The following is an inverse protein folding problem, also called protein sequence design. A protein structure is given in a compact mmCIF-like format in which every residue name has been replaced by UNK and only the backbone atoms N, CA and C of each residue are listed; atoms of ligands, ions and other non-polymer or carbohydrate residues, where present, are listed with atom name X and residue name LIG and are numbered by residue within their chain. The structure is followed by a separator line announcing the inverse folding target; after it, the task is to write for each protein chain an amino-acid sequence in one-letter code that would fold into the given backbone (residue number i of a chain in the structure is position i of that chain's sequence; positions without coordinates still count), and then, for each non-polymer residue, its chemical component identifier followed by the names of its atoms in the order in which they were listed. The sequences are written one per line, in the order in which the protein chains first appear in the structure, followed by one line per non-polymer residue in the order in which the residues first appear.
data_IF_919595777051
#
_entry.id   IF_919595777051
#
_cell.length_a   1.000
_cell.length_b   1.000
_cell.length_c   1.000
_cell.angle_alpha   90.00
_cell.angle_beta   90.00
_cell.angle_gamma   90.00
#
_symmetry.space_group_name_H-M   'P 1'
#
loop_
_entity.id
_entity.type
_entity.pdbx_description
1 polymer ?
#
# COMPACT_ATOMS: atom_id res chain seq x y z
N UNK A 1 -0.86 -15.02 -6.16
CA UNK A 1 -1.39 -13.86 -6.58
C UNK A 1 -2.46 -13.86 -5.52
N UNK A 2 -2.72 -12.45 -5.22
CA UNK A 2 -3.53 -12.02 -4.62
C UNK A 2 -5.31 -11.71 -5.57
N UNK A 3 -6.35 -11.84 -5.15
CA UNK A 3 -7.61 -11.77 -6.19
C UNK A 3 -7.31 -9.32 -6.63
N UNK A 4 -8.00 -9.91 -8.16
CA UNK A 4 -7.88 -8.18 -8.55
C UNK A 4 -9.34 -8.10 -7.86
N UNK A 5 -9.08 -6.93 -6.87
CA UNK A 5 -9.99 -6.09 -5.90
C UNK A 5 -9.68 -4.94 -6.28
N UNK A 6 -10.82 -3.85 -5.26
CA UNK A 6 -11.01 -2.79 -5.20
C UNK A 6 -11.43 -2.68 -3.74
N UNK A 7 -11.43 -1.62 -3.04
CA UNK A 7 -11.67 -0.68 -1.73
C UNK A 7 -13.23 0.52 -2.36
N UNK A 8 -14.26 -0.17 -1.84
CA UNK A 8 -15.02 1.24 -2.37
C UNK A 8 -14.98 2.93 -2.22
N UNK A 9 -15.70 3.38 -2.90
CA UNK A 9 -15.59 4.62 -3.03
C UNK A 9 -16.41 5.80 -1.08
N UNK A 10 -15.96 6.52 -0.69
CA UNK A 10 -16.54 6.73 0.27
C UNK A 10 -18.26 7.28 0.28
N UNK A 11 -18.79 7.92 -1.06
CA UNK A 11 -19.92 8.13 -1.89
C UNK A 11 -20.85 6.68 -1.54
N UNK A 12 -20.32 5.48 -1.55
CA UNK A 12 -20.76 4.27 -2.09
C UNK A 12 -20.75 3.91 -0.47
N UNK A 13 -20.14 3.37 0.17
CA UNK A 13 -20.11 3.36 1.50
C UNK A 13 -21.06 3.94 2.17
N UNK A 14 -21.17 4.84 2.44
CA UNK A 14 -22.24 6.24 2.78
C UNK A 14 -24.06 5.67 2.70
N UNK A 15 -23.92 5.91 1.33
CA UNK A 15 -25.11 5.07 0.74
C UNK A 15 -25.56 3.86 0.97
N UNK A 16 -24.62 2.89 1.08
CA UNK A 16 -24.79 1.56 0.84
C UNK A 16 -24.77 0.58 2.39
N UNK A 17 -24.20 1.20 3.00
CA UNK A 17 -23.43 0.55 4.20
C UNK A 17 -23.57 1.67 5.11
N UNK A 18 -23.68 2.74 5.26
CA UNK A 18 -23.86 4.05 6.01
C UNK A 18 -22.79 4.11 7.26
N UNK A 19 -21.40 4.07 6.23
CA UNK A 19 -20.01 4.26 6.57
C UNK A 19 -19.83 5.36 6.58
N UNK A 20 -19.33 6.61 7.21
CA UNK A 20 -18.39 7.60 6.66
C UNK A 20 -17.20 7.50 6.37
N UNK A 21 -16.15 6.37 5.95
CA UNK A 21 -14.90 6.00 5.61
C UNK A 21 -14.89 5.06 5.00
N UNK A 22 -13.91 5.08 4.08
CA UNK A 22 -13.38 4.12 3.07
C UNK A 22 -11.62 3.44 3.23
N UNK A 23 -11.45 2.84 3.14
CA UNK A 23 -10.31 1.98 3.01
C UNK A 23 -9.45 2.68 1.55
N UNK A 24 -8.21 3.53 1.73
CA UNK A 24 -7.19 3.70 1.15
C UNK A 24 -6.22 3.14 1.55
N UNK A 25 -5.70 2.31 0.48
CA UNK A 25 -4.35 1.53 1.06
C UNK A 25 -3.16 2.04 -0.07
N UNK A 26 -1.81 1.33 0.45
CA UNK A 26 -0.78 1.58 -0.45
C UNK A 26 -0.14 0.21 -0.01
N UNK A 27 0.91 -0.57 -0.97
CA UNK A 27 1.57 -1.17 -0.48
C UNK A 27 3.04 -1.03 -0.94
N UNK A 28 3.54 -1.41 0.02
CA UNK A 28 5.11 -1.45 0.18
C UNK A 28 5.68 -2.43 -0.17
N UNK A 29 6.34 -2.55 -0.93
CA UNK A 29 7.77 -4.12 -1.35
C UNK A 29 8.68 -3.90 -0.39
N UNK A 30 8.76 -4.71 0.81
CA UNK A 30 9.55 -5.53 1.28
C UNK A 30 10.49 -6.38 1.04
N UNK A 31 9.96 -7.36 -0.13
CA UNK A 31 10.78 -8.04 -1.10
C UNK A 31 9.65 -7.76 -2.48
N UNK A 32 10.91 -7.56 -3.59
CA UNK A 32 10.30 -8.27 -4.60
C UNK A 32 11.17 -9.46 -5.62
N UNK A 33 10.79 -9.71 -6.40
CA UNK A 33 11.76 -11.09 -7.66
C UNK A 33 11.93 -10.36 -8.53
N UNK A 34 12.74 -11.08 -9.08
CA UNK A 34 12.93 -11.08 -10.71
C UNK A 34 11.25 -11.40 -11.25
N UNK A 35 10.73 -10.86 -12.27
CA UNK A 35 9.39 -11.36 -13.17
C UNK A 35 8.08 -10.85 -12.10
N UNK A 36 8.66 -10.45 -10.91
CA UNK A 36 7.03 -9.76 -9.81
C UNK A 36 6.10 -9.05 -10.24
N UNK A 37 5.01 -8.72 -10.15
CA UNK A 37 4.33 -7.42 -10.62
C UNK A 37 3.74 -7.06 -9.33
N UNK A 38 3.09 -5.67 -9.58
CA UNK A 38 2.04 -5.12 -9.09
C UNK A 38 0.82 -5.11 -9.94
N UNK A 39 -0.08 -5.17 -10.01
CA UNK A 39 -1.68 -4.91 -10.39
C UNK A 39 -1.96 -3.96 -10.39
N UNK A 40 -2.54 -2.58 -10.96
CA UNK A 40 -2.61 -0.96 -10.44
C UNK A 40 -3.24 -0.52 -11.78
N UNK A 41 -5.01 0.03 -11.18
CA UNK A 41 -5.61 0.85 -12.14
C UNK A 41 -5.48 0.46 -14.10
N UNK A 42 -6.36 0.94 -14.30
CA UNK A 42 -6.56 0.43 -15.95
C UNK A 42 -5.85 0.27 -16.99
N UNK A 43 -5.37 -0.04 -17.88
CA UNK A 43 -5.10 0.10 -18.84
C UNK A 43 -5.53 1.42 -19.79
N UNK A 44 -4.74 2.02 -20.84
CA UNK A 44 -4.98 3.25 -21.79
C UNK A 44 -6.33 2.61 -22.18
N UNK A 45 -6.54 1.52 -23.06
CA UNK A 45 -7.27 1.37 -24.10
C UNK A 45 -8.85 0.34 -23.51
N UNK A 46 -8.28 0.07 -22.22
CA UNK A 46 -9.32 -1.10 -21.55
C UNK A 46 -10.61 -0.51 -21.62
N UNK A 47 -11.63 -1.46 -22.21
CA UNK A 47 -12.79 -0.93 -22.22
C UNK A 47 -13.46 -2.02 -21.09
N UNK A 48 -14.25 -1.38 -19.94
CA UNK A 48 -14.57 -1.71 -19.02
C UNK A 48 -16.05 -2.62 -19.16
N UNK A 49 -17.26 -2.24 -20.27
CA UNK A 49 -18.04 -3.41 -20.36
C UNK A 49 -17.32 -4.39 -21.11
N UNK A 50 -16.13 -4.42 -21.85
CA UNK A 50 -15.65 -5.96 -22.12
C UNK A 50 -15.08 -6.47 -20.68
N UNK A 51 -14.07 -5.34 -19.71
CA UNK A 51 -13.37 -6.49 -18.91
C UNK A 51 -14.97 -7.06 -17.65
N UNK A 52 -15.93 -6.38 -17.45
CA UNK A 52 -17.22 -6.76 -17.36
C UNK A 52 -17.71 -7.91 -17.61
N UNK A 53 -17.91 -7.98 -18.94
CA UNK A 53 -18.40 -9.35 -19.07
C UNK A 53 -17.44 -10.79 -19.33
N UNK A 54 -16.30 -10.30 -19.26
CA UNK A 54 -14.84 -11.14 -19.41
C UNK A 54 -15.04 -11.90 -17.70
N UNK A 55 -15.32 -10.72 -16.89
CA UNK A 55 -15.41 -10.99 -15.21
C UNK A 55 -17.04 -11.97 -15.03
N UNK A 56 -17.82 -11.85 -15.75
CA UNK A 56 -19.06 -12.33 -15.99
C UNK A 56 -19.08 -14.18 -16.22
N UNK A 57 -18.13 -13.76 -17.30
CA UNK A 57 -17.89 -15.49 -18.14
C UNK A 57 -17.07 -16.55 -17.09
N UNK A 58 -16.47 -15.54 -16.50
CA UNK A 58 -15.38 -16.05 -15.66
C UNK A 58 -16.11 -16.87 -14.34
N UNK A 59 -16.89 -16.20 -13.56
CA UNK A 59 -18.21 -16.35 -12.62
C UNK A 59 -18.82 -17.70 -13.24
N UNK A 60 -19.46 -17.29 -14.11
CA UNK A 60 -20.80 -18.23 -15.07
C UNK A 60 -20.08 -19.27 -15.02
N UNK A 61 -19.35 -19.33 -16.48
CA UNK A 61 -18.45 -20.27 -17.23
C UNK A 61 -17.38 -21.30 -16.41
N UNK A 62 -16.73 -20.50 -15.87
CA UNK A 62 -15.53 -20.96 -15.27
C UNK A 62 -14.01 -21.24 -16.44
N UNK A 63 -14.40 -19.57 -17.82
CA UNK A 63 -13.49 -19.00 -18.47
C UNK A 63 -12.74 -17.93 -17.91
N UNK A 64 -11.24 -18.45 -18.05
CA UNK A 64 -10.51 -17.95 -17.04
C UNK A 64 -10.44 -16.57 -17.73
N UNK A 65 -9.46 -15.35 -17.67
CA UNK A 65 -9.43 -14.24 -18.24
C UNK A 65 -8.20 -13.53 -17.71
N UNK A 66 -7.25 -13.23 -18.76
CA UNK A 66 -6.23 -12.07 -18.58
C UNK A 66 -6.26 -11.33 -17.71
N UNK A 67 -6.24 -10.62 -16.45
CA UNK A 67 -5.68 -9.52 -15.78
C UNK A 67 -5.09 -8.25 -16.37
N UNK A 68 -4.34 -9.00 -17.21
CA UNK A 68 -3.20 -7.38 -18.26
C UNK A 68 -3.98 -7.38 -19.24
N UNK A 69 -5.26 -7.92 -19.96
CA UNK A 69 -5.65 -7.26 -20.88
C UNK A 69 -6.50 -6.10 -20.14
N UNK A 70 -6.81 -5.42 -19.10
CA UNK A 70 -7.78 -4.79 -18.52
C UNK A 70 -6.87 -3.82 -17.45
N UNK A 71 -5.84 -4.27 -16.70
CA UNK A 71 -5.54 -3.58 -15.85
C UNK A 71 -3.78 -3.73 -15.69
N UNK A 72 -3.18 -2.53 -15.40
CA UNK A 72 -2.05 -2.26 -15.91
C UNK A 72 -0.71 -2.78 -14.58
N UNK A 73 0.16 -3.81 -15.80
CA UNK A 73 1.06 -4.49 -14.71
C UNK A 73 2.50 -3.77 -14.83
N UNK A 74 2.80 -3.50 -13.28
CA UNK A 74 3.96 -3.02 -12.92
C UNK A 74 5.05 -3.56 -12.19
N UNK A 75 6.24 -3.66 -12.93
CA UNK A 75 7.23 -4.56 -12.09
C UNK A 75 7.47 -4.10 -10.51
N UNK A 76 7.85 -4.92 -9.73
CA UNK A 76 7.54 -5.03 -8.11
C UNK A 76 9.36 -5.22 -7.73
N UNK A 77 9.16 -3.67 -7.49
CA UNK A 77 10.38 -3.54 -6.85
C UNK A 77 11.01 -3.41 -5.22
N UNK A 78 12.14 -3.87 -4.91
CA UNK A 78 11.85 -3.54 -3.27
C UNK A 78 12.05 -1.70 -3.15
N UNK A 79 11.40 -1.82 -2.16
CA UNK A 79 11.59 -0.49 -1.54
C UNK A 79 10.63 0.50 -2.71
N UNK A 80 9.40 0.10 -3.21
CA UNK A 80 9.04 0.71 -4.34
C UNK A 80 7.73 0.49 -3.24
N UNK A 81 6.64 1.75 -3.74
CA UNK A 81 5.57 2.39 -3.11
C UNK A 81 4.30 2.03 -4.46
N UNK A 82 3.44 1.64 -3.86
CA UNK A 82 2.40 1.94 -4.67
C UNK A 82 1.26 2.69 -3.72
N UNK A 83 0.62 3.78 -4.56
CA UNK A 83 -0.82 4.46 -4.12
C UNK A 83 -1.76 3.88 -4.58
N UNK A 84 -3.16 3.07 -3.48
CA UNK A 84 -3.82 2.71 -4.10
C UNK A 84 -5.28 3.20 -3.69
N UNK A 85 -5.50 4.68 -3.94
CA UNK A 85 -6.69 5.22 -3.53
C UNK A 85 -8.42 4.40 -3.85
N UNK A 86 -9.14 4.15 -2.87
CA UNK A 86 -10.48 3.51 -2.85
C UNK A 86 -10.67 3.91 -4.93
N UNK A 87 -11.60 2.81 -5.17
CA UNK A 87 -11.94 2.80 -6.70
C UNK A 87 -10.80 2.54 -7.72
N UNK A 88 -9.61 2.44 -7.36
CA UNK A 88 -8.46 1.82 -8.16
C UNK A 88 -8.43 0.10 -8.15
N UNK A 89 -8.71 -0.14 -9.44
CA UNK A 89 -8.35 -2.39 -9.17
C UNK A 89 -6.66 -2.35 -9.02
N UNK A 90 -6.70 -3.48 -8.41
CA UNK A 90 -5.29 -3.79 -7.90
C UNK A 90 -4.80 -5.56 -7.47
N UNK A 91 -3.78 -5.54 -7.36
CA UNK A 91 -3.40 -7.04 -6.87
C UNK A 91 -2.15 -6.92 -6.78
N UNK A 92 -1.73 -7.61 -5.68
CA UNK A 92 -0.12 -8.38 -5.60
C UNK A 92 0.29 -9.39 -6.26
N UNK A 93 0.65 -8.95 -7.11
CA UNK A 93 1.51 -10.91 -8.03
C UNK A 93 2.20 -11.78 -6.93
N UNK A 94 2.14 -12.69 -7.67
CA UNK A 94 2.97 -13.68 -7.04
C UNK A 94 4.44 -13.24 -6.66
N UNK A 95 4.90 -13.85 -5.73
CA UNK A 95 6.35 -13.74 -5.17
C UNK A 95 6.79 -12.20 -4.28
N UNK A 96 5.42 -11.93 -4.66
CA UNK A 96 5.60 -9.97 -3.21
C UNK A 96 6.06 -10.23 -2.17
N UNK A 97 6.63 -9.51 -0.74
CA UNK A 97 6.23 -9.59 0.48
C UNK A 97 5.90 -7.75 0.34
N UNK A 98 4.70 -7.98 0.32
CA UNK A 98 4.30 -6.50 0.80
C UNK A 98 4.01 -6.18 2.25
N UNK A 99 4.21 -4.70 2.37
CA UNK A 99 4.26 -4.17 3.75
C UNK A 99 2.63 -3.04 3.45
N UNK A 100 1.41 -3.50 3.78
CA UNK A 100 -0.07 -2.66 3.65
C UNK A 100 -0.20 -1.70 4.70
N UNK A 101 0.07 -0.53 3.87
CA UNK A 101 -0.30 0.46 4.50
C UNK A 101 -1.88 0.55 4.54
N UNK A 102 -3.28 0.86 5.22
CA UNK A 102 -4.02 1.08 5.06
C UNK A 102 -5.15 1.78 6.13
N UNK A 103 -6.17 2.62 5.46
CA UNK A 103 -7.14 3.55 6.14
C UNK A 103 -8.22 2.88 6.82
N UNK A 104 -7.68 1.85 7.48
CA UNK A 104 -9.71 0.84 7.61
C UNK A 104 -9.76 0.10 9.18
N UNK A 105 -11.25 0.55 9.90
CA UNK A 105 -11.42 -0.09 10.71
C UNK A 105 -11.79 -1.87 10.29
N UNK A 106 -12.58 -1.51 9.29
CA UNK A 106 -13.40 -3.12 8.28
C UNK A 106 -12.94 -3.34 7.36
N UNK A 107 -12.77 -4.25 6.44
CA UNK A 107 -11.94 -4.50 4.75
C UNK A 107 -13.14 -4.59 4.27
N UNK A 108 -13.70 -3.95 3.43
CA UNK A 108 -14.53 -3.98 2.12
C UNK A 108 -13.53 -4.39 0.96
N UNK A 109 -13.69 -5.30 0.80
CA UNK A 109 -12.69 -5.88 -0.69
C UNK A 109 -13.75 -6.79 -1.37
N UNK A 110 -13.54 -5.59 -2.81
CA UNK A 110 -14.55 -6.18 -3.73
C UNK A 110 -13.98 -6.78 -5.00
N UNK A 111 -13.84 -7.94 -5.05
CA UNK A 111 -13.13 -8.59 -5.99
C UNK A 111 -13.93 -9.21 -7.06
N UNK A 112 -13.53 -8.48 -8.38
CA UNK A 112 -13.20 -8.39 -9.82
C UNK A 112 -12.88 -9.75 -9.92
N UNK A 113 -12.05 -10.38 -9.92
CA UNK A 113 -11.37 -11.75 -10.73
C UNK A 113 -10.11 -12.63 -9.26
N UNK A 114 -10.44 -13.55 -9.18
CA UNK A 114 -10.02 -14.41 -7.94
C UNK A 114 -8.78 -15.32 -8.97
N UNK A 115 -8.83 -15.86 -10.09
CA UNK A 115 -8.07 -16.81 -10.80
C UNK A 115 -9.15 -18.10 -10.78
N UNK A 116 -10.15 -17.93 -10.47
CA UNK A 116 -11.40 -18.98 -10.35
C UNK A 116 -10.71 -20.32 -9.09
N UNK A 117 -10.45 -19.82 -8.04
CA UNK A 117 -9.98 -20.38 -6.87
C UNK A 117 -10.79 -20.81 -6.27
N UNK A 118 -11.04 -22.21 -6.12
CA UNK A 118 -12.32 -23.24 -5.09
C UNK A 118 -12.33 -22.17 -3.36
N UNK A 119 -13.08 -22.15 -3.10
CA UNK A 119 -13.85 -22.22 -1.69
C UNK A 119 -13.30 -23.53 -0.80
N UNK A 120 -13.43 -23.52 -0.01
CA UNK A 120 -13.03 -24.78 0.89
C UNK A 120 -13.83 -25.77 0.74
N UNK A 121 -15.19 -25.66 0.27
CA UNK A 121 -16.74 -26.53 0.01
C UNK A 121 -15.83 -26.60 -1.86
N UNK A 122 -14.94 -26.71 -2.37
CA UNK A 122 -14.75 -27.10 -3.68
C UNK A 122 -15.37 -26.18 -4.76
N UNK A 123 -16.43 -25.63 -4.83
CA UNK A 123 -17.16 -24.52 -5.66
C UNK A 123 -15.89 -23.11 -5.67
N UNK A 124 -16.84 -23.04 -6.60
CA UNK A 124 -16.19 -21.32 -6.72
C UNK A 124 -16.64 -20.06 -5.86
N UNK A 125 -15.32 -19.29 -5.59
CA UNK A 125 -16.07 -18.66 -4.46
C UNK A 125 -16.74 -17.66 -4.82
N UNK A 126 -17.67 -16.92 -4.11
CA UNK A 126 -18.58 -15.80 -4.36
C UNK A 126 -18.36 -14.74 -4.72
N UNK A 127 -18.16 -13.77 -5.92
CA UNK A 127 -17.20 -12.47 -6.02
C UNK A 127 -18.36 -11.23 -6.34
N UNK A 128 -18.16 -10.46 -5.28
CA UNK A 128 -19.22 -9.45 -5.32
C UNK A 128 -18.56 -8.20 -6.71
N UNK A 129 -18.31 -8.85 -7.84
CA UNK A 129 -17.90 -7.91 -9.09
C UNK A 129 -18.77 -6.75 -9.43
N UNK A 130 -20.58 -6.94 -9.21
CA UNK A 130 -21.16 -5.83 -9.41
C UNK A 130 -20.83 -4.56 -8.84
N UNK A 131 -20.49 -5.20 -7.62
CA UNK A 131 -20.39 -3.44 -6.61
C UNK A 131 -18.72 -2.85 -7.06
N UNK A 132 -17.63 -3.92 -7.35
CA UNK A 132 -16.49 -3.56 -7.72
C UNK A 132 -16.96 -2.46 -8.99
N UNK A 133 -17.31 -3.33 -10.08
CA UNK A 133 -17.43 -1.54 -10.95
C UNK A 133 -18.55 -1.06 -10.95
N UNK A 134 -19.49 -0.94 -9.67
CA UNK A 134 -19.96 -0.09 -9.61
C UNK A 134 -19.23 0.90 -8.61
N UNK A 135 -17.88 0.69 -8.13
CA UNK A 135 -17.31 1.59 -7.63
C UNK A 135 -15.94 1.94 -8.44
N UNK A 136 -15.67 1.46 -9.28
CA UNK A 136 -14.44 1.72 -10.66
C UNK A 136 -13.92 2.79 -10.78
N UNK A 137 -13.06 3.22 -10.49
CA UNK A 137 -12.47 5.04 -11.03
C UNK A 137 -12.32 4.46 -12.48
N UNK A 138 -12.78 5.09 -13.38
CA UNK A 138 -12.84 4.94 -14.74
C UNK A 138 -11.43 5.85 -14.95
N UNK A 139 -11.47 6.99 -14.36
CA UNK A 139 -10.06 7.54 -14.77
C UNK A 139 -8.48 7.88 -14.60
N UNK A 140 -8.66 6.98 -13.56
CA UNK A 140 -7.24 5.74 -13.33
C UNK A 140 -6.69 4.96 -14.39
N UNK A 141 -6.39 5.61 -15.20
CA UNK A 141 -5.78 4.65 -16.57
C UNK A 141 -4.62 5.28 -17.06
N UNK A 142 -4.10 4.24 -17.74
CA UNK A 142 -2.25 4.43 -18.14
C UNK A 142 -1.68 5.35 -17.80
N UNK A 143 -1.09 6.15 -18.53
CA UNK A 143 0.11 6.96 -18.02
C UNK A 143 -0.10 7.82 -16.64
N UNK A 144 -1.27 7.87 -16.36
CA UNK A 144 -1.92 8.57 -15.24
C UNK A 144 -1.74 7.76 -14.09
N UNK A 145 -1.96 6.65 -13.93
CA UNK A 145 -1.41 5.47 -13.18
C UNK A 145 -0.14 5.74 -12.50
N UNK A 146 0.49 5.31 -13.82
CA UNK A 146 2.34 5.15 -13.55
C UNK A 146 2.64 7.15 -12.85
N UNK A 147 1.84 7.82 -13.01
CA UNK A 147 2.95 9.36 -12.91
C UNK A 147 1.91 9.59 -11.42
N UNK A 148 1.07 8.92 -10.87
CA UNK A 148 0.15 9.50 -9.62
C UNK A 148 0.16 8.58 -8.61
N UNK A 149 0.53 7.59 -8.70
CA UNK A 149 0.21 6.34 -7.88
C UNK A 149 1.53 5.48 -7.96
N UNK A 150 2.26 5.35 -8.60
CA UNK A 150 3.81 5.12 -8.72
C UNK A 150 4.48 5.83 -8.31
N UNK A 151 4.84 6.54 -7.06
CA UNK A 151 5.49 7.79 -7.06
C UNK A 151 7.09 7.77 -6.59
N UNK A 152 7.86 8.72 -7.36
CA UNK A 152 9.34 8.37 -7.33
C UNK A 152 9.87 8.91 -5.79
N UNK A 153 10.51 8.56 -5.03
CA UNK A 153 11.31 9.03 -3.57
C UNK A 153 11.25 10.57 -3.71
N UNK A 154 11.24 11.31 -2.82
CA UNK A 154 11.71 12.86 -2.97
C UNK A 154 12.24 13.26 -1.25
N UNK A 155 13.18 13.60 -1.44
CA UNK A 155 13.49 13.85 -0.10
C UNK A 155 13.16 15.34 0.83
N UNK A 156 12.81 15.15 1.56
CA UNK A 156 12.13 15.94 2.55
C UNK A 156 12.91 16.56 3.06
N UNK A 157 14.08 16.12 4.27
CA UNK A 157 14.84 16.50 4.95
C UNK A 157 16.47 15.35 4.84
N UNK A 158 17.89 15.94 5.45
CA UNK A 158 18.80 14.89 5.51
C UNK A 158 19.63 15.42 6.49
N UNK A 159 20.47 14.96 6.70
CA UNK A 159 21.67 15.11 7.90
C UNK A 159 22.86 13.90 7.72
N UNK A 160 23.94 14.13 8.24
CA UNK A 160 24.93 13.36 8.26
C UNK A 160 24.74 11.45 8.41
N UNK A 161 24.58 10.88 7.30
CA UNK A 161 24.59 9.15 7.17
C UNK A 161 22.89 9.20 7.40
N UNK A 162 21.79 10.54 7.43
CA UNK A 162 20.35 10.02 7.01
C UNK A 162 19.83 10.63 6.64
N UNK A 163 18.63 10.79 5.80
CA UNK A 163 17.32 11.09 4.81
C UNK A 163 16.38 10.81 5.23
N UNK A 164 15.17 11.30 5.00
CA UNK A 164 13.64 11.31 5.28
C UNK A 164 13.73 11.42 3.62
N UNK A 165 12.46 10.66 2.95
CA UNK A 165 12.09 10.73 1.87
C UNK A 165 10.27 10.61 1.75
N UNK A 166 9.69 11.70 1.23
CA UNK A 166 8.07 11.22 1.31
C UNK A 166 7.93 10.16 -0.19
N UNK A 167 7.51 9.49 0.19
CA UNK A 167 7.18 8.18 -1.00
C UNK A 167 6.10 7.70 -1.69
N UNK A 168 5.20 8.04 -1.06
CA UNK A 168 3.71 7.82 -0.60
C UNK A 168 2.79 9.39 0.03
N UNK A 169 2.14 10.63 -1.36
CA UNK A 169 1.32 11.49 -0.85
C UNK A 169 0.21 11.47 -2.31
N UNK A 170 -0.91 11.80 -1.71
CA UNK A 170 -2.20 12.16 -2.80
C UNK A 170 -3.03 12.86 -1.98
N UNK A 171 -3.51 13.61 -3.02
CA UNK A 171 -5.02 14.62 -2.08
C UNK A 171 -5.82 14.24 -1.56
N UNK A 172 -6.50 13.16 -2.37
CA UNK A 172 -7.52 12.28 -1.99
C UNK A 172 -7.13 11.46 -0.21
N UNK A 173 -6.13 11.03 -0.18
CA UNK A 173 -5.84 10.20 1.04
C UNK A 173 -5.38 10.87 2.45
N UNK A 174 -5.74 11.25 3.38
CA UNK A 174 -5.93 12.25 4.61
C UNK A 174 -4.22 11.46 5.30
N UNK A 175 -3.19 10.66 4.77
CA UNK A 175 -2.42 10.11 5.23
C UNK A 175 -1.03 10.33 4.68
N UNK A 176 0.05 10.15 4.63
CA UNK A 176 1.40 10.42 3.99
C UNK A 176 2.22 9.18 4.28
N UNK A 177 2.81 8.67 2.99
CA UNK A 177 4.01 7.24 3.73
C UNK A 177 5.44 8.33 3.43
N UNK A 178 6.26 8.51 4.75
CA UNK A 178 7.38 8.70 4.45
C UNK A 178 8.61 7.37 4.36
N UNK A 179 9.93 7.82 4.77
CA UNK A 179 10.75 6.62 4.61
C UNK A 179 12.06 7.15 5.02
N UNK A 180 12.32 6.72 6.76
CA UNK A 180 14.10 7.00 7.27
C UNK A 180 14.69 5.86 6.22
N UNK A 181 16.08 6.62 5.57
CA UNK A 181 17.46 5.95 5.37
C UNK A 181 18.41 6.19 6.27
N UNK A 182 19.03 5.30 7.01
CA UNK A 182 19.56 5.59 7.79
C UNK A 182 21.30 4.51 7.46
N UNK A 183 22.28 5.24 7.36
CA UNK A 183 23.60 4.77 7.40
C UNK A 183 24.13 3.91 8.22
N UNK A 184 24.61 2.82 8.86
CA UNK A 184 25.34 2.34 10.09
C UNK A 184 25.88 3.22 11.41
N UNK A 185 25.35 3.47 12.57
CA UNK A 185 25.54 4.16 13.38
C UNK A 185 25.34 5.61 13.10
N UNK A 186 24.34 6.22 12.01
CA UNK A 186 23.27 7.64 12.42
C UNK A 186 22.41 7.43 12.77
N UNK A 187 22.16 8.48 13.09
CA UNK A 187 21.06 9.20 14.35
C UNK A 187 20.40 10.28 13.56
N UNK A 188 18.84 9.84 13.32
CA UNK A 188 17.98 10.87 12.99
C UNK A 188 16.87 11.52 13.65
N UNK A 189 16.75 12.38 14.11
CA UNK A 189 15.63 13.25 15.11
C UNK A 189 14.68 12.87 14.20
N UNK A 190 13.25 13.35 14.74
CA UNK A 190 12.33 13.24 14.49
C UNK A 190 11.12 14.02 15.70
N UNK A 191 9.86 14.33 15.07
CA UNK A 191 8.93 15.03 16.31
C UNK A 191 7.51 14.89 15.94
N UNK A 192 6.39 14.29 16.50
CA UNK A 192 5.35 13.98 16.18
C UNK A 192 4.39 15.04 16.00
N UNK A 193 4.85 16.16 16.37
CA UNK A 193 4.39 17.91 15.86
C UNK A 193 2.42 17.65 15.92
N UNK A 194 2.22 16.88 17.42
CA UNK A 194 0.64 16.48 17.78
C UNK A 194 0.24 15.23 16.95
N UNK A 195 0.94 14.80 16.28
CA UNK A 195 0.17 13.44 15.28
C UNK A 195 0.87 12.48 15.92
N UNK A 196 0.10 11.46 15.55
CA UNK A 196 0.49 9.67 15.80
C UNK A 196 1.93 9.47 14.42
N UNK A 197 2.75 8.88 14.82
CA UNK A 197 3.43 7.87 13.95
C UNK A 197 3.44 6.50 13.61
N UNK A 198 3.28 6.29 13.09
CA UNK A 198 3.57 4.30 13.16
C UNK A 198 5.14 3.94 11.78
N UNK A 199 5.40 3.55 13.08
CA UNK A 199 6.76 3.25 12.40
C UNK A 199 7.19 1.47 11.98
N UNK A 200 7.58 1.01 11.03
CA UNK A 200 7.89 -0.64 10.54
C UNK A 200 9.30 -0.31 9.74
N UNK A 201 10.31 -1.50 10.82
CA UNK A 201 11.65 -2.00 9.65
C UNK A 201 11.36 -2.33 8.65
N UNK A 202 11.94 -2.02 7.63
CA UNK A 202 11.41 -2.45 6.37
C UNK A 202 12.72 -3.09 5.70
N UNK A 203 13.89 -2.93 5.82
CA UNK A 203 15.16 -3.56 5.76
C UNK A 203 16.41 -2.94 6.65
N UNK A 204 16.72 -3.86 6.57
CA UNK A 204 18.11 -3.84 7.66
C UNK A 204 18.12 -4.33 9.13
N UNK A 205 18.81 -4.78 10.39
CA UNK A 205 18.43 -5.22 11.33
C UNK A 205 17.04 -4.51 12.62
N UNK A 206 17.25 -2.91 12.55
CA UNK A 206 16.41 -2.38 13.69
C UNK A 206 17.15 -1.20 13.93
N UNK A 207 16.06 -0.63 14.55
CA UNK A 207 16.56 0.97 15.18
C UNK A 207 16.42 0.66 16.61
N UNK A 208 17.06 1.54 17.14
CA UNK A 208 16.84 2.21 18.70
C UNK A 208 15.55 3.47 18.88
N UNK A 209 14.58 3.78 19.25
CA UNK A 209 13.96 4.64 19.06
C UNK A 209 14.17 5.09 20.83
N UNK A 210 14.58 6.44 20.72
CA UNK A 210 15.01 7.01 21.94
C UNK A 210 13.63 8.60 22.18
N UNK A 211 13.18 8.58 22.96
CA UNK A 211 12.21 10.02 23.57
C UNK A 211 13.18 10.80 24.31
N UNK A 212 12.40 12.00 24.03
CA UNK A 212 12.89 13.06 25.38
C UNK A 212 12.24 12.79 26.29
N UNK A 213 11.51 11.81 26.83
CA UNK A 213 11.28 11.68 28.36
C UNK A 213 11.97 10.56 28.97
N UNK A 214 13.29 10.11 27.92
CA UNK A 214 14.32 9.15 28.07
C UNK A 214 13.75 7.42 28.23
N UNK A 215 13.07 7.27 27.39
CA UNK A 215 12.13 6.11 27.14
C UNK A 215 13.01 5.11 25.73
N UNK A 216 13.53 3.82 25.72
CA UNK A 216 13.99 3.70 25.20
C UNK A 216 13.54 2.04 24.31
N UNK A 217 13.23 2.09 22.56
CA UNK A 217 12.30 1.16 22.08
C UNK A 217 13.24 0.32 21.47
N UNK A 218 13.96 -0.76 21.37
CA UNK A 218 14.51 -1.56 20.00
C UNK A 218 13.08 -1.77 19.19
N UNK A 219 13.33 -1.48 17.77
CA UNK A 219 12.43 -1.90 16.57
C UNK A 219 13.49 -2.40 15.82
N UNK A 220 13.00 -3.61 15.31
CA UNK A 220 13.69 -4.93 14.74
C UNK A 220 13.05 -5.10 13.00
N UNK A 221 13.23 -5.44 12.49
CA UNK A 221 13.27 -6.11 10.93
C UNK A 221 11.76 -6.64 11.00
N UNK A 222 10.76 -5.75 10.57
CA UNK A 222 9.63 -6.30 10.30
C UNK A 222 8.48 -6.24 11.88
N UNK A 223 9.06 -5.48 12.51
CA UNK A 223 8.13 -4.99 13.77
C UNK A 223 7.82 -3.14 13.13
N UNK A 224 6.52 -3.12 14.13
CA UNK A 224 6.06 -2.00 14.14
C UNK A 224 5.55 -1.68 15.01
N UNK A 225 5.64 -0.08 15.35
CA UNK A 225 5.88 1.01 16.65
C UNK A 225 5.12 1.92 16.27
N UNK A 226 3.84 2.33 17.44
CA UNK A 226 2.97 3.58 17.41
C UNK A 226 3.98 4.14 18.30
N UNK A 227 3.90 5.46 17.67
CA UNK A 227 4.36 6.36 18.39
C UNK A 227 3.29 7.64 18.83
N UNK A 228 2.89 7.67 20.11
CA UNK A 228 1.72 8.53 20.48
C UNK A 228 1.78 9.99 20.12
N UNK A 229 0.95 10.91 19.95
CA UNK A 229 0.89 12.26 19.30
C UNK A 229 1.64 13.26 20.24
N UNK A 230 1.34 12.64 21.69
CA UNK A 230 2.31 13.07 23.04
C UNK A 230 3.67 13.08 23.32
N UNK A 231 4.42 12.23 22.82
CA UNK A 231 5.50 11.59 22.63
C UNK A 231 6.87 13.17 22.31
N UNK A 232 6.13 13.76 21.06
CA UNK A 232 7.16 15.13 20.63
C UNK A 232 8.38 14.67 19.77
N UNK A 233 9.34 14.86 20.37
CA UNK A 233 10.49 15.07 19.84
C UNK A 233 10.87 13.16 20.14
N UNK A 234 11.46 12.62 19.27
CA UNK A 234 12.39 11.62 19.47
C UNK A 234 13.38 11.23 18.47
N UNK A 235 14.32 9.91 18.30
CA UNK A 235 15.55 9.84 17.50
C UNK A 235 15.30 8.14 16.99
N UNK A 236 15.71 8.65 16.09
CA UNK A 236 15.58 7.28 14.93
C UNK A 236 17.70 6.72 15.05
N UNK A 237 17.85 5.60 16.34
CA UNK A 237 19.62 5.01 15.94
C UNK A 237 19.62 3.55 14.95
N UNK A 238 20.25 3.89 14.17
CA UNK A 238 20.44 2.28 13.37
C UNK A 238 22.13 1.92 14.19
N UNK A 239 22.11 0.57 14.46
CA UNK A 239 23.20 -0.15 15.10
C UNK A 239 24.39 0.23 14.26
N UNK A 240 25.59 0.07 15.09
CA UNK A 240 26.82 0.88 14.09
C UNK A 240 27.48 -0.41 13.64
N UNK A 241 27.39 -1.57 13.84
CA UNK A 241 27.85 -2.68 13.40
C UNK A 241 26.90 -3.08 11.97
N UNK A 242 25.76 -2.56 11.79
CA UNK A 242 24.77 -3.36 10.71
C UNK A 242 25.11 -2.85 9.66
N UNK A 243 24.26 -3.27 8.32
CA UNK A 243 24.10 -2.36 7.17
C UNK A 243 22.87 -0.59 7.23
N UNK A 244 22.60 -0.61 6.40
CA UNK A 244 21.59 0.64 6.18
C UNK A 244 20.33 0.70 6.75
N UNK A 245 20.05 0.79 7.70
CA UNK A 245 18.25 0.70 7.39
C UNK A 245 17.45 1.61 6.85
N UNK A 246 16.27 0.80 6.42
CA UNK A 246 15.13 2.02 5.85
C UNK A 246 14.18 1.54 7.11
N UNK A 247 13.19 3.03 7.53
CA UNK A 247 12.28 2.73 8.51
C UNK A 247 11.40 3.37 7.63
N UNK A 248 9.72 2.64 6.96
CA UNK A 248 8.46 3.64 6.74
C UNK A 248 7.79 4.24 7.94
N UNK A 249 7.66 5.12 7.45
CA UNK A 249 6.86 6.14 8.89
C UNK A 249 5.46 6.50 8.51
N UNK A 250 4.52 6.24 8.51
CA UNK A 250 3.05 6.40 7.71
C UNK A 250 2.90 7.37 9.25
N UNK A 251 2.22 8.99 8.75
CA UNK A 251 1.53 9.82 9.32
C UNK A 251 0.10 10.28 9.18
N UNK A 252 -0.88 11.07 9.58
CA UNK A 252 -2.17 11.67 9.00
C UNK A 252 -1.42 13.26 8.72
N UNK A 253 -1.98 13.67 7.77
CA UNK A 253 -1.77 15.30 7.40
C UNK A 253 -2.56 15.88 8.17
#
# INVERSE_FOLDING_TARGET
EMCIRDSPKESYMRERFGWDYTQHETYYLTRGGTDTKVFLGLREDADVDVFRKEVERAVTDGVPLDPEDHVLAFPAEQGQLFMIPAGTPHASGAGNLVLEISATPYLYSLRFYDWLRPGTDGNPRPLPYEHGFANLETGRRGKAVARDLVQEPRTLRDGTGWREEVIGALAEMFYEVRRFVLDAGAEAADDTQGRFHILNVVEGEGVTVHTAAGHRHELAYAETLTVPAAVGAYTLRAAAGGGPVRVVKALVR
#
